data_IF_264267930004
#
_entry.id   IF_264267930004
#
_cell.length_a   1.000
_cell.length_b   1.000
_cell.length_c   1.000
_cell.angle_alpha   90.00
_cell.angle_beta   90.00
_cell.angle_gamma   90.00
#
_symmetry.space_group_name_H-M   'P 1'
#
loop_
_entity.id
_entity.type
_entity.pdbx_description
1 polymer ?
#
# COMPACT_ATOMS: atom_id res chain seq x y z
N UNK A 1 -8.77 -5.18 -8.09
CA UNK A 1 -9.05 -5.74 -6.62
C UNK A 1 -8.09 -5.96 -5.81
N UNK A 2 -7.33 -6.02 -4.73
CA UNK A 2 -6.44 -5.95 -3.98
C UNK A 2 -7.12 -6.66 -2.56
N UNK A 3 -7.36 -7.83 -2.71
CA UNK A 3 -7.94 -8.75 -1.32
C UNK A 3 -6.56 -9.39 -0.45
N UNK A 4 -6.39 -8.96 0.62
CA UNK A 4 -5.14 -9.91 1.84
C UNK A 4 -5.84 -10.42 2.47
N UNK A 5 -5.51 -11.81 2.50
CA UNK A 5 -5.63 -13.10 3.78
C UNK A 5 -5.88 -12.10 5.05
N UNK A 6 -4.85 -10.95 5.24
CA UNK A 6 -4.65 -10.19 6.28
C UNK A 6 -5.78 -9.88 7.62
N UNK A 7 -6.87 -10.10 7.02
CA UNK A 7 -7.99 -9.55 7.84
C UNK A 7 -9.12 -11.15 7.49
N UNK A 8 -8.66 -12.40 7.46
CA UNK A 8 -9.51 -13.20 7.62
C UNK A 8 -8.80 -14.23 8.40
N UNK A 9 -9.68 -14.88 9.68
CA UNK A 9 -9.13 -16.52 10.06
C UNK A 9 -8.39 -16.98 9.24
N UNK A 10 -9.34 -17.96 8.30
CA UNK A 10 -9.33 -19.03 7.61
C UNK A 10 -9.77 -18.98 6.04
N UNK A 11 -9.57 -19.65 4.96
CA UNK A 11 -9.72 -19.52 3.97
C UNK A 11 -11.08 -19.93 3.63
N UNK A 12 -12.15 -19.85 3.84
CA UNK A 12 -13.26 -20.31 3.85
C UNK A 12 -14.12 -18.88 3.99
N UNK A 13 -13.73 -18.11 5.21
CA UNK A 13 -13.99 -16.78 5.64
C UNK A 13 -13.50 -15.92 4.02
N UNK A 14 -12.34 -16.03 3.61
CA UNK A 14 -11.88 -15.21 2.70
C UNK A 14 -12.81 -15.11 1.39
N UNK A 15 -13.24 -16.66 1.00
CA UNK A 15 -13.79 -17.02 -0.05
C UNK A 15 -15.66 -16.20 0.22
N UNK A 16 -16.09 -16.41 1.47
CA UNK A 16 -17.36 -15.98 1.62
C UNK A 16 -17.23 -14.28 1.59
N UNK A 17 -16.19 -13.57 1.92
CA UNK A 17 -15.95 -11.87 1.26
C UNK A 17 -15.83 -11.89 0.10
N UNK A 18 -15.28 -12.67 -0.43
CA UNK A 18 -14.93 -12.39 -1.57
C UNK A 18 -16.14 -12.26 -2.38
N UNK A 19 -16.81 -13.96 -2.56
CA UNK A 19 -18.20 -14.03 -2.98
C UNK A 19 -19.25 -12.68 -2.60
N UNK A 20 -19.08 -11.97 -1.31
CA UNK A 20 -20.32 -10.91 -1.06
C UNK A 20 -19.79 -9.93 -1.90
N UNK A 21 -18.48 -9.58 -1.90
CA UNK A 21 -18.04 -8.38 -3.05
C UNK A 21 -17.78 -8.29 -4.45
N UNK A 22 -17.88 -9.55 -4.89
CA UNK A 22 -18.00 -9.69 -6.38
C UNK A 22 -19.45 -9.82 -6.53
N UNK A 23 -20.34 -10.16 -5.76
CA UNK A 23 -21.97 -10.35 -5.97
C UNK A 23 -22.42 -8.74 -5.76
N UNK A 24 -21.77 -7.65 -5.49
CA UNK A 24 -22.39 -6.26 -5.02
C UNK A 24 -21.99 -5.50 -6.39
N UNK A 25 -20.40 -6.03 -6.45
CA UNK A 25 -19.98 -5.68 -7.83
C UNK A 25 -20.66 -5.71 -9.57
N UNK A 26 -21.14 -7.09 -9.18
CA UNK A 26 -21.89 -7.50 -10.16
C UNK A 26 -22.95 -6.66 -10.66
N UNK A 27 -23.97 -6.77 -8.93
CA UNK A 27 -25.20 -5.83 -8.95
C UNK A 27 -25.38 -4.46 -9.42
N UNK A 28 -23.88 -3.99 -9.52
CA UNK A 28 -24.20 -2.72 -9.43
C UNK A 28 -23.24 -2.37 -11.48
N UNK A 29 -22.91 -3.74 -11.74
CA UNK A 29 -22.34 -3.37 -12.90
C UNK A 29 -20.70 -3.32 -13.25
N UNK A 30 -19.93 -3.39 -12.27
CA UNK A 30 -18.74 -3.04 -12.09
C UNK A 30 -17.72 -4.17 -12.19
N UNK A 31 -16.90 -4.02 -13.55
CA UNK A 31 -16.00 -5.16 -13.68
C UNK A 31 -14.65 -5.18 -13.22
N UNK A 32 -14.02 -6.41 -12.80
CA UNK A 32 -12.50 -6.40 -11.96
C UNK A 32 -12.09 -6.45 -13.18
N UNK A 33 -11.26 -6.09 -13.16
CA UNK A 33 -9.51 -6.22 -14.01
C UNK A 33 -8.77 -7.35 -13.76
N UNK A 34 -9.30 -8.40 -13.67
CA UNK A 34 -8.13 -9.65 -13.42
C UNK A 34 -6.82 -9.80 -13.32
N UNK A 35 -6.45 -8.96 -14.47
CA UNK A 35 -4.97 -8.70 -14.35
C UNK A 35 -4.21 -7.95 -13.00
N UNK A 36 -5.20 -6.91 -12.81
CA UNK A 36 -4.62 -6.40 -11.75
C UNK A 36 -5.60 -6.90 -10.27
N UNK A 37 -6.04 -8.38 -10.50
CA UNK A 37 -6.50 -9.15 -9.23
C UNK A 37 -5.38 -9.87 -8.69
N UNK A 38 -5.04 -9.91 -7.27
CA UNK A 38 -4.67 -10.66 -6.56
C UNK A 38 -5.47 -11.28 -5.59
N UNK A 39 -5.23 -12.80 -5.23
CA UNK A 39 -6.20 -13.08 -4.21
C UNK A 39 -4.96 -13.82 -3.47
N UNK A 40 -5.55 -14.04 -2.20
CA UNK A 40 -5.04 -15.60 -0.83
C UNK A 40 -3.72 -15.14 -1.21
N UNK A 41 -2.18 -13.56 -0.87
CA UNK A 41 -1.43 -13.49 -1.07
C UNK A 41 -1.21 -12.80 0.32
N UNK A 42 -0.30 -13.68 0.90
CA UNK A 42 0.22 -13.39 2.49
C UNK A 42 0.70 -12.40 2.61
N UNK A 43 1.52 -11.24 1.45
CA UNK A 43 2.01 -9.85 1.69
C UNK A 43 1.14 -9.58 -0.24
N UNK A 44 0.89 -7.65 0.03
CA UNK A 44 0.53 -7.29 -0.48
C UNK A 44 0.51 -5.74 -0.74
N UNK A 45 0.85 -5.19 -2.66
CA UNK A 45 0.94 -4.00 -2.27
C UNK A 45 0.10 -3.19 -2.35
N UNK A 46 -0.60 -2.42 -1.90
CA UNK A 46 -2.04 -1.73 -1.41
C UNK A 46 -1.69 -0.35 -1.67
N UNK A 47 -2.22 0.61 -2.41
CA UNK A 47 -1.73 2.82 -1.98
C UNK A 47 -0.08 2.56 -1.84
N UNK A 48 0.70 1.67 -2.64
CA UNK A 48 1.94 2.43 -2.00
C UNK A 48 2.45 2.14 -0.97
N UNK A 49 1.57 0.75 -0.45
CA UNK A 49 2.41 0.40 0.55
C UNK A 49 2.52 -1.44 0.84
N UNK A 50 2.80 -1.97 1.24
CA UNK A 50 3.02 -3.40 1.53
C UNK A 50 2.26 -3.92 3.01
N UNK A 51 1.34 -4.65 2.71
CA UNK A 51 0.02 -5.00 3.40
C UNK A 51 0.31 -6.75 4.29
N UNK A 52 0.50 -7.02 4.97
CA UNK A 52 0.70 -8.29 5.54
C UNK A 52 0.18 -8.59 6.60
N UNK A 53 0.35 -9.64 6.93
CA UNK A 53 0.14 -10.38 8.49
C UNK A 53 0.25 -9.33 9.62
N UNK A 54 1.87 -8.99 9.27
CA UNK A 54 2.32 -8.32 10.60
C UNK A 54 1.87 -7.14 11.03
N UNK A 55 1.34 -6.51 9.71
CA UNK A 55 0.57 -5.13 9.68
C UNK A 55 0.93 -4.69 8.09
N UNK A 56 0.80 -2.92 7.73
CA UNK A 56 1.05 -1.76 7.07
C UNK A 56 2.53 -1.94 7.07
N UNK A 57 3.29 -1.93 5.90
CA UNK A 57 4.95 -1.36 5.82
C UNK A 57 4.92 -0.05 4.44
N UNK A 58 5.67 0.58 4.51
CA UNK A 58 6.60 1.01 3.43
C UNK A 58 7.18 0.60 2.57
N UNK A 59 6.25 0.13 1.09
CA UNK A 59 7.21 0.13 -0.04
C UNK A 59 8.96 -0.32 -0.22
N UNK A 60 9.28 -1.36 -0.11
CA UNK A 60 11.31 -1.07 0.10
C UNK A 60 11.74 -0.23 -0.82
N UNK A 61 11.10 -0.31 -2.25
CA UNK A 61 11.55 0.08 -3.41
C UNK A 61 11.19 2.02 -3.13
N UNK A 62 9.77 2.34 -2.49
CA UNK A 62 10.29 3.27 -2.15
C UNK A 62 11.24 3.92 -1.18
N UNK A 63 11.33 3.10 0.10
CA UNK A 63 12.53 3.87 1.32
C UNK A 63 13.70 3.28 0.52
N UNK A 64 13.97 2.58 -0.41
CA UNK A 64 15.54 2.70 -1.25
C UNK A 64 15.61 4.02 -1.78
N UNK A 65 14.78 4.68 -2.38
CA UNK A 65 14.69 5.99 -3.44
C UNK A 65 14.82 7.41 -2.47
N UNK A 66 14.17 7.01 -1.17
CA UNK A 66 14.59 8.13 -0.36
C UNK A 66 15.90 7.66 0.00
N UNK A 67 16.69 7.23 0.67
CA UNK A 67 17.96 6.66 0.73
C UNK A 67 18.56 7.54 -0.28
N UNK A 68 18.59 6.95 -1.45
CA UNK A 68 20.09 7.23 -2.27
C UNK A 68 19.24 8.66 -3.23
N UNK A 69 18.40 9.02 -2.51
CA UNK A 69 18.20 10.93 -2.74
C UNK A 69 18.93 11.40 -2.32
N UNK A 70 19.80 12.15 -3.50
CA UNK A 70 20.86 12.87 -3.68
C UNK A 70 20.71 14.34 -2.87
N UNK A 71 21.75 14.77 -2.21
CA UNK A 71 21.57 16.26 -1.03
C UNK A 71 21.07 17.21 -2.61
N UNK A 72 19.70 17.50 -2.17
CA UNK A 72 19.44 18.60 -2.55
C UNK A 72 20.31 20.15 -2.49
N UNK A 73 20.70 20.51 -3.93
CA UNK A 73 20.65 21.68 -4.25
C UNK A 73 20.06 23.11 -4.61
N UNK A 74 19.06 23.15 -4.58
CA UNK A 74 17.99 23.92 -4.97
C UNK A 74 16.76 23.50 -3.92
N UNK A 75 15.74 24.63 -3.38
CA UNK A 75 14.66 24.81 -3.46
C UNK A 75 13.74 23.77 -3.27
N UNK A 76 13.46 23.78 -4.99
CA UNK A 76 12.55 23.25 -5.88
C UNK A 76 12.82 21.17 -5.39
N UNK A 77 13.94 20.93 -5.64
CA UNK A 77 14.46 19.71 -5.02
C UNK A 77 13.99 19.38 -3.49
N UNK A 78 14.38 20.60 -2.85
CA UNK A 78 14.10 19.97 -0.92
C UNK A 78 12.58 19.84 -0.84
N UNK A 79 11.90 20.71 -1.66
CA UNK A 79 10.39 20.37 -1.51
C UNK A 79 9.37 19.34 -2.57
N UNK A 80 10.41 18.61 -3.35
CA UNK A 80 9.97 17.23 -4.01
C UNK A 80 10.72 16.05 -3.12
N UNK A 81 11.48 15.93 -2.58
CA UNK A 81 11.99 15.34 -1.43
C UNK A 81 11.07 15.18 0.10
N UNK A 82 10.93 16.62 0.67
CA UNK A 82 10.16 16.75 1.56
C UNK A 82 8.79 16.22 1.32
N UNK A 83 8.04 16.28 0.24
CA UNK A 83 6.88 16.15 -0.43
C UNK A 83 7.01 14.37 -0.59
N UNK A 84 7.76 13.89 -0.87
CA UNK A 84 8.30 12.28 -0.97
C UNK A 84 8.14 12.12 0.70
N UNK A 85 8.93 12.16 1.66
CA UNK A 85 9.67 12.04 2.75
C UNK A 85 7.51 11.91 3.70
N UNK A 86 7.29 12.84 3.76
CA UNK A 86 6.05 13.57 4.14
C UNK A 86 5.04 12.29 3.78
N UNK A 87 4.85 11.89 2.76
CA UNK A 87 3.45 10.72 2.63
C UNK A 87 4.06 9.35 3.48
N UNK A 88 5.12 9.55 3.87
CA UNK A 88 5.82 8.12 4.56
C UNK A 88 6.56 8.51 6.21
N UNK A 89 6.08 10.18 6.45
CA UNK A 89 6.65 10.33 7.70
C UNK A 89 6.58 9.62 8.99
N UNK A 90 4.99 8.69 8.96
CA UNK A 90 4.90 7.52 10.14
C UNK A 90 5.94 6.49 9.81
N UNK A 91 6.42 5.86 9.06
CA UNK A 91 7.88 5.17 9.08
C UNK A 91 9.19 5.61 9.16
N UNK A 92 9.24 6.93 9.33
CA UNK A 92 10.70 7.97 9.73
C UNK A 92 10.24 8.52 11.17
N UNK A 93 11.01 7.34 12.13
CA UNK A 93 11.29 8.17 13.08
C UNK A 93 11.75 9.91 13.29
N UNK A 94 11.10 10.57 14.05
CA UNK A 94 11.73 12.00 14.51
C UNK A 94 11.14 12.63 13.44
N UNK A 95 10.75 12.61 12.35
CA UNK A 95 10.46 13.26 11.21
C UNK A 95 9.68 14.90 11.56
N UNK A 96 8.64 14.79 12.76
CA UNK A 96 8.00 15.73 13.30
C UNK A 96 9.36 16.55 13.94
N UNK A 97 10.46 16.60 14.19
CA UNK A 97 11.25 17.81 14.84
C UNK A 97 12.20 18.67 13.72
N UNK A 98 11.75 17.91 12.32
CA UNK A 98 12.28 18.61 11.04
C UNK A 98 11.12 19.51 10.65
N UNK A 99 10.04 19.27 11.25
CA UNK A 99 8.77 20.20 10.72
C UNK A 99 8.66 21.89 10.82
#
# INVERSE_FOLDING_TARGET
>A
MKITTSSCKDLKEHCDHLQSVLSILANHQLHVNGKKCLFVKPQLEYLGHLVSTKGVAADPNKISAMVEWPTPKSLKELRGFLGLTGYYHRFVEGYGAIS
#
